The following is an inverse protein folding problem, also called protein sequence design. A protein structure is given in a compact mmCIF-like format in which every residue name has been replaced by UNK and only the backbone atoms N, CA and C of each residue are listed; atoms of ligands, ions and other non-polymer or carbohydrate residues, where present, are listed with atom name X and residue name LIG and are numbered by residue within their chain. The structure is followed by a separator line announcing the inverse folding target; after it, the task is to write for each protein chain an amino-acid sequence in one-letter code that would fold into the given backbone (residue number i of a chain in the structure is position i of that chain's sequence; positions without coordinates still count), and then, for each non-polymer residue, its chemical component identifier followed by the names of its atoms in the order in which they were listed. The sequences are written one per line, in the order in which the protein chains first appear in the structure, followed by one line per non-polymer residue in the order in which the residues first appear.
data_IF_067246158751
#
_entry.id   IF_067246158751
#
_cell.length_a   1.000
_cell.length_b   1.000
_cell.length_c   1.000
_cell.angle_alpha   90.00
_cell.angle_beta   90.00
_cell.angle_gamma   90.00
#
_symmetry.space_group_name_H-M   'P 1'
#
loop_
_entity.id
_entity.type
_entity.pdbx_description
1 polymer ?
#
# COMPACT_ATOMS: atom_id res chain seq x y z
N UNK A 1 21.79 -25.26 1.89
CA UNK A 1 21.44 -25.45 0.43
C UNK A 1 19.69 -24.85 1.00
N UNK A 2 19.77 -23.69 0.11
CA UNK A 2 18.57 -22.88 0.19
C UNK A 2 17.37 -23.92 -0.39
N UNK A 3 16.13 -23.98 0.42
CA UNK A 3 14.65 -24.13 0.09
C UNK A 3 14.58 -23.61 -0.83
N UNK A 4 13.81 -24.38 -1.80
CA UNK A 4 12.63 -24.04 -3.08
C UNK A 4 11.24 -23.17 -2.33
N UNK A 5 11.36 -21.78 -2.64
CA UNK A 5 10.49 -20.81 -2.67
C UNK A 5 9.23 -22.18 -3.24
N UNK A 6 8.11 -22.06 -2.32
CA UNK A 6 7.10 -22.68 -3.15
C UNK A 6 6.29 -21.69 -3.94
N UNK A 7 5.39 -22.56 -4.72
CA UNK A 7 4.77 -21.42 -5.61
C UNK A 7 3.51 -20.26 -4.92
N UNK A 8 3.69 -19.45 -4.97
CA UNK A 8 2.80 -18.30 -4.81
C UNK A 8 1.58 -18.81 -4.76
N UNK A 9 0.33 -18.77 -3.37
CA UNK A 9 -0.96 -18.84 -2.96
C UNK A 9 -1.38 -17.49 -3.47
N UNK A 10 -2.37 -17.17 -3.82
CA UNK A 10 -3.39 -16.88 -4.28
C UNK A 10 -4.78 -16.70 -3.64
N UNK A 11 -4.88 -16.69 -2.67
CA UNK A 11 -6.75 -17.15 -2.04
C UNK A 11 -7.00 -16.15 -1.53
N UNK A 12 -8.36 -16.09 -1.49
CA UNK A 12 -9.24 -15.18 -0.75
C UNK A 12 -9.91 -15.95 0.51
N UNK A 13 -10.30 -16.62 0.20
CA UNK A 13 -10.63 -18.39 1.73
C UNK A 13 -9.73 -18.99 2.11
N UNK A 14 -9.49 -19.38 3.00
CA UNK A 14 -8.40 -20.39 3.64
C UNK A 14 -9.95 -21.65 4.21
N UNK A 15 -9.46 -22.91 3.69
CA UNK A 15 -9.81 -23.92 4.70
C UNK A 15 -9.20 -25.18 5.30
N UNK A 16 -9.31 -24.71 6.65
CA UNK A 16 -8.14 -25.78 7.31
C UNK A 16 -9.11 -26.90 7.60
N UNK A 17 -8.53 -28.54 7.67
CA UNK A 17 -9.72 -29.30 7.87
C UNK A 17 -8.70 -30.34 8.90
N UNK A 18 -8.73 -30.27 10.55
CA UNK A 18 -8.13 -31.08 11.07
C UNK A 18 -8.83 -32.74 11.34
N UNK A 19 -8.55 -33.69 11.03
CA UNK A 19 -8.87 -35.00 11.20
C UNK A 19 -8.24 -35.56 12.00
N UNK A 20 -8.78 -36.52 12.80
CA UNK A 20 -7.98 -36.82 14.39
C UNK A 20 -8.61 -38.12 14.30
N UNK A 21 -8.16 -39.57 14.29
CA UNK A 21 -7.97 -41.03 14.06
C UNK A 21 -7.56 -41.32 14.80
N UNK A 22 -8.20 -42.05 16.17
CA UNK A 22 -7.58 -42.97 17.18
C UNK A 22 -8.65 -44.21 17.45
N UNK A 23 -8.01 -45.25 17.77
CA UNK A 23 -8.59 -46.07 18.45
C UNK A 23 -9.10 -46.31 20.17
N UNK A 24 -8.04 -45.26 20.29
CA UNK A 24 -8.87 -45.16 22.25
C UNK A 24 -8.99 -43.22 22.54
N UNK A 25 -8.74 -42.98 23.53
CA UNK A 25 -9.05 -41.38 23.67
C UNK A 25 -7.53 -40.50 22.89
N UNK A 26 -7.93 -39.70 21.70
CA UNK A 26 -7.50 -38.98 21.63
C UNK A 26 -8.37 -37.23 21.65
N UNK A 27 -7.12 -36.24 21.80
CA UNK A 27 -7.41 -34.68 21.86
C UNK A 27 -7.10 -33.73 21.09
N UNK A 28 -7.46 -32.66 20.44
CA UNK A 28 -7.13 -31.80 19.81
C UNK A 28 -6.48 -30.84 21.18
N UNK A 29 -5.08 -30.72 21.57
CA UNK A 29 -5.32 -29.88 22.93
C UNK A 29 -4.77 -28.63 22.26
N UNK A 30 -3.95 -27.86 21.61
CA UNK A 30 -3.94 -26.86 20.54
C UNK A 30 -3.66 -27.13 19.11
N UNK A 31 -4.56 -25.96 18.38
CA UNK A 31 -4.54 -25.35 17.03
C UNK A 31 -3.93 -24.21 16.38
N UNK A 32 -2.81 -23.95 16.32
CA UNK A 32 -2.53 -22.51 15.71
C UNK A 32 -2.28 -22.57 14.18
N UNK A 33 -2.73 -21.74 13.74
CA UNK A 33 -2.85 -21.41 12.23
C UNK A 33 -2.41 -19.82 12.35
N UNK A 34 -1.25 -20.08 11.59
CA UNK A 34 -0.80 -18.50 11.49
C UNK A 34 -0.79 -18.36 9.77
N UNK A 35 -1.41 -17.11 9.15
CA UNK A 35 -1.48 -16.70 8.34
C UNK A 35 -0.62 -15.58 7.77
N UNK A 36 0.46 -15.05 7.40
CA UNK A 36 1.13 -14.55 7.02
C UNK A 36 1.54 -13.85 5.28
N UNK A 37 0.99 -12.56 4.77
CA UNK A 37 1.88 -12.60 3.85
C UNK A 37 2.95 -11.37 3.34
N UNK A 38 3.97 -11.58 3.26
CA UNK A 38 5.01 -10.41 2.67
C UNK A 38 4.54 -9.13 2.64
N UNK A 39 4.31 -7.86 3.19
CA UNK A 39 3.40 -6.58 2.74
C UNK A 39 4.80 -6.30 2.41
N UNK A 40 4.72 -5.77 0.79
CA UNK A 40 5.72 -4.54 -0.19
C UNK A 40 5.10 -3.08 0.64
N UNK A 41 6.22 -2.45 1.14
CA UNK A 41 6.05 -1.19 1.03
C UNK A 41 7.32 -0.54 0.42
N UNK A 42 7.21 0.75 0.17
CA UNK A 42 8.13 1.99 -0.85
C UNK A 42 7.59 3.46 0.13
N UNK A 43 9.05 3.92 -0.02
CA UNK A 43 9.15 5.12 0.42
C UNK A 43 9.64 6.20 -0.48
N UNK A 44 8.80 7.32 -0.35
CA UNK A 44 9.15 8.34 -1.93
C UNK A 44 9.23 9.63 -1.17
N UNK A 45 10.62 9.89 -0.76
CA UNK A 45 11.12 10.71 -0.07
C UNK A 45 11.46 12.32 -1.41
N UNK A 46 11.23 13.87 -0.22
CA UNK A 46 11.48 14.33 -0.98
C UNK A 46 10.74 15.14 -2.59
N UNK A 47 9.76 14.33 -2.49
CA UNK A 47 8.88 14.58 -3.82
C UNK A 47 8.40 16.00 -4.03
N UNK A 48 9.39 16.72 -4.96
CA UNK A 48 8.58 18.25 -5.29
C UNK A 48 7.59 17.83 -6.42
N UNK A 49 6.41 17.86 -6.47
CA UNK A 49 4.99 17.27 -6.76
C UNK A 49 4.79 18.55 -8.23
N UNK A 50 5.43 19.76 -8.50
CA UNK A 50 5.79 20.32 -8.81
C UNK A 50 6.85 19.99 -10.43
N UNK A 51 7.38 19.12 -9.59
CA UNK A 51 8.28 18.23 -10.85
C UNK A 51 8.17 17.51 -12.03
N UNK A 52 7.23 16.71 -11.28
CA UNK A 52 6.11 15.94 -12.35
C UNK A 52 5.92 16.37 -13.13
N UNK A 53 5.59 15.22 -13.85
CA UNK A 53 5.37 15.56 -15.46
C UNK A 53 4.42 13.85 -16.38
N UNK A 54 4.32 14.16 -17.59
CA UNK A 54 3.54 12.89 -18.34
C UNK A 54 2.20 12.48 -17.23
N UNK A 55 2.24 11.16 -17.49
CA UNK A 55 0.72 10.51 -16.85
C UNK A 55 1.12 10.64 -15.04
N UNK A 56 2.50 11.32 -14.64
CA UNK A 56 2.12 11.47 -13.10
C UNK A 56 1.84 12.46 -12.41
N UNK A 57 1.32 13.22 -13.74
CA UNK A 57 1.08 14.78 -13.37
C UNK A 57 -0.44 15.19 -14.06
N UNK A 58 -1.36 15.23 -13.69
CA UNK A 58 -2.78 15.33 -14.24
C UNK A 58 -2.89 16.82 -14.15
N UNK A 59 -2.91 17.90 -13.36
CA UNK A 59 -2.89 19.46 -12.85
C UNK A 59 -2.10 19.58 -11.48
N UNK A 60 -1.86 20.82 -11.23
CA UNK A 60 -1.05 21.95 -10.10
C UNK A 60 -2.17 20.71 -9.00
N UNK A 61 -1.18 20.51 -8.08
CA UNK A 61 -1.96 19.35 -6.53
C UNK A 61 -2.44 18.54 -6.90
N UNK A 62 -2.74 17.81 -8.46
CA UNK A 62 -3.23 16.58 -8.97
C UNK A 62 -2.38 15.70 -9.25
N UNK A 63 -2.01 14.34 -8.62
CA UNK A 63 -0.96 14.13 -9.05
C UNK A 63 -0.78 12.26 -8.94
N UNK A 64 -0.40 11.85 -9.68
CA UNK A 64 -0.09 10.66 -9.16
C UNK A 64 1.19 10.14 -8.41
N UNK A 65 1.09 9.38 -7.49
CA UNK A 65 2.71 9.29 -6.82
C UNK A 65 3.26 7.88 -7.31
N UNK A 66 4.80 7.82 -7.98
CA UNK A 66 5.30 7.12 -8.54
C UNK A 66 5.66 6.03 -7.81
N UNK A 67 5.43 4.98 -8.82
CA UNK A 67 5.80 3.86 -7.62
C UNK A 67 6.54 2.71 -8.43
N UNK A 68 7.53 2.41 -7.56
CA UNK A 68 9.01 1.25 -8.26
C UNK A 68 8.49 -0.43 -7.92
N UNK A 69 7.91 -0.42 -6.99
CA UNK A 69 7.33 -1.54 -6.87
C UNK A 69 5.80 -2.01 -7.23
N UNK A 70 5.82 -3.25 -7.86
CA UNK A 70 4.58 -3.90 -8.42
C UNK A 70 3.77 -4.09 -7.21
N UNK A 71 2.61 -3.91 -7.31
CA UNK A 71 1.49 -4.45 -6.23
C UNK A 71 0.51 -4.58 -6.61
N UNK A 72 0.15 -5.76 -6.59
CA UNK A 72 -1.42 -6.44 -6.64
C UNK A 72 -2.51 -5.82 -5.82
N UNK A 73 -2.15 -5.29 -5.05
CA UNK A 73 -3.26 -4.01 -4.50
C UNK A 73 -2.72 -3.40 -3.17
N UNK A 74 -3.17 -1.94 -3.34
CA UNK A 74 -2.19 -1.08 -2.45
C UNK A 74 -3.23 -1.08 -1.01
N UNK A 75 -3.25 -1.21 -0.34
CA UNK A 75 -3.92 -1.67 0.92
C UNK A 75 -3.70 0.30 1.87
N UNK A 76 -2.70 0.66 1.78
CA UNK A 76 -2.62 2.02 2.36
C UNK A 76 -1.42 2.89 1.78
N UNK A 77 -1.95 4.14 1.69
CA UNK A 77 -1.08 5.52 1.35
C UNK A 77 -1.04 6.59 2.43
N UNK A 78 0.02 6.78 3.00
CA UNK A 78 0.28 8.15 3.72
C UNK A 78 1.38 9.14 3.19
N UNK A 79 0.70 10.38 3.15
CA UNK A 79 1.88 11.53 2.38
C UNK A 79 2.28 12.61 3.67
N UNK A 80 2.59 12.90 4.10
CA UNK A 80 3.26 14.20 4.71
C UNK A 80 3.19 15.14 3.56
N UNK A 81 2.66 16.76 3.79
CA UNK A 81 3.09 17.70 2.92
C UNK A 81 4.51 18.52 3.88
N UNK A 82 5.53 18.57 2.99
CA UNK A 82 6.54 19.71 3.86
C UNK A 82 6.50 21.11 3.72
N UNK A 83 7.15 22.14 4.79
CA UNK A 83 7.24 23.06 4.38
C UNK A 83 6.12 24.05 3.44
N UNK A 84 4.85 23.07 4.04
CA UNK A 84 3.53 24.22 4.11
C UNK A 84 2.79 25.07 5.45
N UNK A 85 2.14 25.93 5.57
CA UNK A 85 1.29 26.50 6.31
C UNK A 85 0.18 25.74 7.01
N UNK A 86 0.10 26.49 8.06
CA UNK A 86 -1.73 26.30 8.68
C UNK A 86 -2.85 25.79 7.31
N UNK A 87 -3.48 24.97 7.59
CA UNK A 87 -4.39 24.88 6.41
C UNK A 87 -4.45 24.18 5.33
N UNK A 88 -3.28 23.87 4.54
CA UNK A 88 -3.14 22.68 3.70
C UNK A 88 -3.30 21.41 4.17
N UNK A 89 -4.11 20.86 3.13
CA UNK A 89 -4.40 19.09 3.07
C UNK A 89 -4.83 18.63 1.96
N UNK A 90 -4.27 16.92 2.16
CA UNK A 90 -4.74 16.14 0.94
C UNK A 90 -5.98 14.99 0.64
N UNK A 91 -5.83 14.54 -0.02
CA UNK A 91 -6.99 13.81 -0.38
C UNK A 91 -6.16 12.19 -1.22
N UNK A 92 -6.59 11.00 -1.03
CA UNK A 92 -6.93 10.32 -1.30
C UNK A 92 -7.59 9.93 -2.71
N UNK A 93 -7.47 9.96 -3.91
CA UNK A 93 -8.81 9.50 -4.78
C UNK A 93 -8.51 8.24 -5.45
N UNK A 94 -7.77 7.52 -5.70
CA UNK A 94 -7.78 6.46 -5.32
C UNK A 94 -5.92 5.48 -5.89
N UNK A 95 -5.98 4.09 -5.52
CA UNK A 95 -5.26 3.38 -4.95
C UNK A 95 -4.86 2.70 -6.45
N UNK A 96 -4.64 3.02 -7.73
CA UNK A 96 -4.43 2.24 -8.67
C UNK A 96 -2.80 1.44 -9.06
N UNK A 97 -2.67 0.10 -8.92
CA UNK A 97 -1.44 -0.50 -8.90
C UNK A 97 -0.63 -1.01 -10.32
N UNK A 98 -1.39 -0.07 -11.37
CA UNK A 98 -0.60 0.43 -12.55
C UNK A 98 -0.40 1.86 -12.94
N UNK A 99 -0.78 3.11 -12.29
CA UNK A 99 -0.13 4.27 -12.80
C UNK A 99 0.35 4.36 -11.19
N UNK A 100 0.14 4.07 -10.30
CA UNK A 100 0.12 4.13 -8.78
C UNK A 100 -0.77 5.55 -8.14
N UNK A 101 -0.59 5.45 -6.88
CA UNK A 101 -1.93 6.01 -6.49
C UNK A 101 -2.21 7.84 -6.21
N UNK A 102 -3.32 8.02 -6.80
CA UNK A 102 -3.91 9.79 -7.13
C UNK A 102 -4.07 10.19 -5.62
N UNK A 103 -3.03 11.50 -5.83
CA UNK A 103 -4.14 12.43 -4.78
C UNK A 103 -4.15 13.95 -5.10
N UNK A 104 -4.46 14.10 -4.32
CA UNK A 104 -4.84 15.90 -4.79
C UNK A 104 -4.21 16.85 -3.40
N UNK A 105 -3.82 18.15 -3.58
CA UNK A 105 -3.08 18.46 -2.57
C UNK A 105 -4.24 19.99 -2.42
N UNK A 106 -4.33 20.68 -1.46
CA UNK A 106 -4.62 21.92 -1.02
C UNK A 106 -4.55 22.56 -0.41
N UNK A 107 -4.03 24.14 -0.73
CA UNK A 107 -3.40 24.82 -0.07
C UNK A 107 -4.60 25.37 0.95
N UNK A 108 -3.99 25.89 2.00
CA UNK A 108 -4.97 26.90 3.15
C UNK A 108 -6.13 27.60 1.94
N UNK A 109 -6.39 28.29 1.33
CA UNK A 109 -7.56 28.59 0.24
C UNK A 109 -8.29 27.93 -0.26
N UNK A 110 -8.37 26.41 -0.03
CA UNK A 110 -8.59 25.19 -0.02
C UNK A 110 -9.11 24.92 -1.86
N UNK A 111 -7.52 25.83 -3.03
CA UNK A 111 -7.31 25.71 -4.27
C UNK A 111 -5.90 24.52 -4.13
N UNK A 112 -6.08 23.89 -5.60
CA UNK A 112 -5.23 22.99 -5.20
C UNK A 112 -4.05 23.54 -5.70
N UNK A 113 -2.72 23.30 -5.60
CA UNK A 113 -1.85 23.66 -5.27
C UNK A 113 -0.43 22.27 -4.73
N UNK A 114 0.93 22.48 -5.75
CA UNK A 114 1.40 21.83 -5.65
C UNK A 114 2.54 22.15 -4.41
N UNK A 115 3.31 20.75 -3.69
CA UNK A 115 4.07 20.90 -2.46
C UNK A 115 5.44 19.88 -2.34
N UNK A 116 6.11 20.20 -1.56
CA UNK A 116 7.55 19.08 -1.17
C UNK A 116 6.54 18.24 -0.45
N UNK A 117 6.45 16.87 -0.73
CA UNK A 117 6.09 15.89 -0.18
C UNK A 117 6.89 14.23 0.18
N UNK A 118 6.85 13.98 1.28
CA UNK A 118 7.31 12.28 1.81
C UNK A 118 6.02 11.54 1.78
N UNK A 119 5.83 10.50 1.31
CA UNK A 119 4.84 9.12 0.73
C UNK A 119 5.48 7.85 0.99
N UNK A 120 4.33 7.48 2.03
CA UNK A 120 4.84 5.80 2.09
C UNK A 120 3.34 5.34 1.05
N UNK A 121 3.99 3.97 0.83
CA UNK A 121 2.74 2.97 0.06
C UNK A 121 2.76 1.57 0.35
N UNK A 122 2.12 1.16 0.98
CA UNK A 122 2.04 -0.64 1.24
C UNK A 122 0.75 -1.17 1.12
N UNK A 123 1.22 -2.23 0.26
CA UNK A 123 0.32 -3.70 0.07
C UNK A 123 1.21 -4.86 -0.43
N UNK A 124 0.54 -5.57 -1.36
CA UNK A 124 0.77 -6.91 -1.32
C UNK A 124 0.88 -6.87 -2.91
#
# INVERSE_FOLDING_TARGET
SGATAGSLIRARYVKVRIAVTSAGIASIDLANIKLSAESISEEINDLSTSSLSGAYRIGVGDIRLPKAKAYSLITQVQVSLQNVGAGWSWELIDKSTTTGPRIKIYNASNALADASIDAFIRGA
#
